data_IF_347057454634
#
_entry.id   IF_347057454634
#
_cell.length_a   1.000
_cell.length_b   1.000
_cell.length_c   1.000
_cell.angle_alpha   90.00
_cell.angle_beta   90.00
_cell.angle_gamma   90.00
#
_symmetry.space_group_name_H-M   'P 1'
#
loop_
_entity.id
_entity.type
_entity.pdbx_description
1 polymer ?
#
# COMPACT_ATOMS: atom_id res chain seq x y z
N UNK A 1 -11.36 -8.28 0.55
CA UNK A 1 -10.62 -8.16 -0.63
C UNK A 1 -10.80 -9.75 -1.39
N UNK A 2 -9.91 -10.47 -0.65
CA UNK A 2 -9.08 -11.64 -0.63
C UNK A 2 -10.28 -12.57 -1.06
N UNK A 3 -11.66 -12.47 -0.38
CA UNK A 3 -13.06 -13.52 -0.30
C UNK A 3 -13.51 -13.02 -1.52
N UNK A 4 -13.52 -11.82 -1.79
CA UNK A 4 -14.46 -11.48 -3.09
C UNK A 4 -13.49 -11.81 -4.68
N UNK A 5 -12.19 -11.52 -4.40
CA UNK A 5 -11.69 -12.06 -5.43
C UNK A 5 -11.46 -12.86 -6.38
N UNK A 6 -12.83 -13.86 -6.24
CA UNK A 6 -12.47 -15.38 -6.68
C UNK A 6 -11.16 -16.17 -6.59
N UNK A 7 -10.07 -15.95 -5.50
CA UNK A 7 -9.24 -16.60 -5.61
C UNK A 7 -9.33 -18.23 -5.07
N UNK A 8 -8.48 -19.73 -6.23
CA UNK A 8 -8.88 -20.41 -5.90
C UNK A 8 -7.71 -21.37 -5.43
N UNK A 9 -7.52 -22.67 -4.87
CA UNK A 9 -6.34 -23.36 -4.30
C UNK A 9 -5.21 -22.88 -5.28
N UNK A 10 -5.19 -23.06 -6.12
CA UNK A 10 -4.16 -22.99 -7.47
C UNK A 10 -3.72 -21.29 -8.10
N UNK A 11 -4.05 -20.57 -6.96
CA UNK A 11 -4.19 -19.10 -7.19
C UNK A 11 -2.93 -18.44 -6.61
N UNK A 12 -1.92 -17.78 -8.08
CA UNK A 12 -0.78 -16.90 -7.54
C UNK A 12 -1.09 -15.63 -7.74
N UNK A 13 -0.74 -15.34 -6.63
CA UNK A 13 -1.17 -13.81 -6.73
C UNK A 13 -0.19 -13.12 -6.80
N UNK A 14 0.41 -11.86 -7.31
CA UNK A 14 1.09 -10.92 -7.54
C UNK A 14 0.49 -9.28 -6.72
N UNK A 15 1.54 -8.86 -6.27
CA UNK A 15 1.38 -7.40 -4.91
C UNK A 15 2.16 -6.30 -5.93
N UNK A 16 1.59 -5.51 -7.16
CA UNK A 16 2.58 -4.19 -7.70
C UNK A 16 2.53 -3.40 -7.33
N UNK A 17 3.87 -2.33 -6.51
CA UNK A 17 4.11 -1.68 -5.50
C UNK A 17 3.82 -1.81 -4.37
N UNK A 18 4.21 -3.23 -3.78
CA UNK A 18 4.17 -3.84 -2.94
C UNK A 18 4.01 -3.00 -1.40
N UNK A 19 4.99 -1.96 -1.62
CA UNK A 19 5.90 -1.27 0.25
C UNK A 19 6.30 -2.70 0.62
N UNK A 20 5.64 -2.70 1.83
CA UNK A 20 6.16 -3.38 2.57
C UNK A 20 5.62 -4.83 2.55
N UNK A 21 4.96 -5.65 1.69
CA UNK A 21 4.22 -6.62 1.49
C UNK A 21 3.12 -6.59 2.31
N UNK A 22 2.10 -5.61 2.80
CA UNK A 22 1.32 -5.72 3.59
C UNK A 22 0.32 -6.87 3.25
N UNK A 23 -0.30 -6.71 1.72
CA UNK A 23 -1.43 -7.10 1.07
C UNK A 23 -1.00 -8.77 1.01
N UNK A 24 0.63 -8.35 -0.12
CA UNK A 24 0.68 -9.90 -0.08
C UNK A 24 0.70 -10.85 0.97
N UNK A 25 1.05 -10.20 2.25
CA UNK A 25 1.42 -11.10 4.15
C UNK A 25 -0.17 -11.53 3.87
N UNK A 26 -1.13 -10.68 3.59
CA UNK A 26 -2.50 -10.94 3.80
C UNK A 26 -3.02 -11.95 3.16
N UNK A 27 -2.75 -11.78 1.64
CA UNK A 27 -2.92 -13.16 0.60
C UNK A 27 -2.32 -14.38 0.99
N UNK A 28 -1.35 -14.57 1.37
CA UNK A 28 -0.71 -15.78 1.81
C UNK A 28 -1.31 -16.29 3.14
N UNK A 29 -2.02 -15.80 3.79
CA UNK A 29 -2.66 -16.42 5.24
C UNK A 29 -4.03 -17.12 4.23
N UNK A 30 -4.81 -17.01 3.37
CA UNK A 30 -5.70 -17.55 2.69
C UNK A 30 -5.15 -18.58 2.09
N UNK A 31 -6.23 -19.90 2.03
CA UNK A 31 -5.81 -20.86 1.93
C UNK A 31 -5.69 -21.31 0.62
N UNK A 32 -6.32 -20.60 0.09
CA UNK A 32 -6.61 -20.45 -1.81
C UNK A 32 -5.05 -20.13 -2.67
N UNK A 33 -4.57 -19.29 -2.18
CA UNK A 33 -3.26 -18.42 -2.27
C UNK A 33 -2.52 -19.97 -2.64
N UNK A 34 -1.68 -20.34 -3.53
CA UNK A 34 -1.00 -21.16 -3.51
C UNK A 34 0.66 -21.00 -3.15
N UNK A 35 0.94 -19.85 -3.92
CA UNK A 35 2.19 -18.66 -4.23
C UNK A 35 1.87 -17.45 -4.14
N UNK A 36 2.78 -16.80 -4.11
CA UNK A 36 2.74 -15.17 -4.73
C UNK A 36 3.45 -14.61 -4.20
N UNK A 37 3.95 -13.38 -4.74
CA UNK A 37 5.32 -12.49 -5.18
C UNK A 37 5.02 -10.85 -5.00
N UNK A 38 6.09 -10.44 -4.72
CA UNK A 38 5.39 -8.69 -5.15
C UNK A 38 6.74 -8.13 -5.77
N UNK A 39 5.97 -6.98 -6.15
CA UNK A 39 7.15 -5.88 -7.02
C UNK A 39 7.16 -4.33 -6.28
N UNK A 40 8.20 -4.41 -5.86
CA UNK A 40 8.29 -2.74 -5.25
C UNK A 40 9.71 -2.25 -6.68
N UNK A 41 9.62 -0.86 -6.34
CA UNK A 41 10.47 -0.19 -6.70
C UNK A 41 11.26 0.80 -5.83
N UNK A 42 10.95 0.63 -4.97
CA UNK A 42 11.78 1.36 -3.36
C UNK A 42 12.52 -0.12 -3.09
N UNK A 43 14.03 -0.02 -3.51
CA UNK A 43 15.08 -0.55 -2.76
C UNK A 43 14.60 -0.61 -0.99
N UNK A 44 14.78 0.32 -0.09
CA UNK A 44 14.40 0.43 1.02
C UNK A 44 13.42 -0.31 1.26
N UNK A 45 11.92 -0.10 0.75
CA UNK A 45 10.89 -0.96 0.83
C UNK A 45 11.08 -2.48 0.79
N UNK A 46 11.87 -2.26 0.03
CA UNK A 46 12.31 -4.18 -0.54
C UNK A 46 12.71 -4.67 0.82
N UNK A 47 13.83 -4.00 1.13
CA UNK A 47 14.61 -4.19 2.59
C UNK A 47 13.80 -4.81 3.69
N UNK A 48 12.52 -3.65 3.93
CA UNK A 48 11.94 -3.87 4.81
C UNK A 48 11.04 -5.19 4.51
N UNK A 49 10.51 -5.17 3.82
CA UNK A 49 9.61 -6.58 3.21
C UNK A 49 10.12 -7.79 3.88
N UNK A 50 11.46 -7.97 3.24
CA UNK A 50 12.15 -8.88 3.79
C UNK A 50 12.28 -9.14 5.44
N UNK A 51 12.85 -7.75 5.84
CA UNK A 51 12.95 -8.02 7.51
C UNK A 51 11.69 -8.12 8.16
N UNK A 52 10.52 -7.68 7.42
CA UNK A 52 9.13 -8.24 7.73
C UNK A 52 8.70 -9.74 7.97
N UNK A 53 8.79 -10.51 6.80
CA UNK A 53 8.91 -11.54 6.23
C UNK A 53 9.61 -12.43 7.39
N UNK A 54 10.72 -11.98 7.56
CA UNK A 54 11.47 -12.90 8.61
C UNK A 54 10.91 -12.90 10.01
N UNK A 55 10.22 -11.80 10.46
CA UNK A 55 10.02 -11.34 11.46
C UNK A 55 8.40 -11.97 11.91
N UNK A 56 7.52 -11.95 10.76
CA UNK A 56 6.56 -12.97 10.70
C UNK A 56 6.44 -14.33 10.57
N UNK A 57 7.86 -15.01 10.28
CA UNK A 57 8.21 -16.71 10.41
C UNK A 57 8.56 -16.87 11.51
N UNK A 58 9.11 -15.94 12.41
CA UNK A 58 9.53 -15.86 13.80
C UNK A 58 8.47 -15.99 14.98
N UNK A 59 7.99 -15.06 15.00
CA UNK A 59 7.13 -14.70 15.93
C UNK A 59 5.36 -14.62 16.19
N UNK A 60 4.91 -15.37 14.25
CA UNK A 60 3.31 -15.58 14.26
C UNK A 60 3.18 -16.89 13.67
N UNK A 61 3.24 -17.75 14.64
CA UNK A 61 2.75 -19.44 14.42
C UNK A 61 1.60 -19.79 13.34
N UNK A 62 0.32 -19.01 13.52
CA UNK A 62 -0.52 -19.03 12.14
C UNK A 62 0.46 -18.50 11.09
N UNK A 63 1.12 -17.56 10.66
CA UNK A 63 1.88 -17.20 9.61
C UNK A 63 2.61 -18.38 9.23
N UNK A 64 3.14 -18.99 9.93
CA UNK A 64 4.64 -20.23 9.62
C UNK A 64 3.83 -21.45 9.76
N UNK A 65 2.71 -21.59 10.01
CA UNK A 65 1.62 -22.47 9.48
C UNK A 65 0.89 -22.72 8.31
N UNK A 66 0.71 -21.51 7.79
CA UNK A 66 -0.22 -21.18 6.35
C UNK A 66 0.78 -21.36 5.78
N UNK A 67 2.37 -20.80 5.72
CA UNK A 67 3.32 -21.00 5.21
C UNK A 67 3.93 -22.57 4.86
N UNK A 68 3.90 -23.51 5.65
CA UNK A 68 4.20 -24.92 5.96
C UNK A 68 3.33 -25.33 4.42
N UNK A 69 2.12 -24.86 3.81
CA UNK A 69 1.40 -25.98 3.30
C UNK A 69 1.91 -24.40 2.02
N UNK A 70 2.23 -24.10 1.34
CA UNK A 70 3.02 -23.02 0.46
C UNK A 70 3.90 -23.76 -0.97
N UNK A 71 3.64 -24.09 -2.27
CA UNK A 71 4.97 -24.34 -2.99
C UNK A 71 6.63 -23.49 -2.49
N UNK A 72 6.32 -22.48 -2.23
CA UNK A 72 7.72 -21.62 -2.32
C UNK A 72 7.17 -20.48 -0.96
N UNK A 73 8.12 -19.65 -0.80
CA UNK A 73 8.23 -18.38 0.34
C UNK A 73 7.83 -17.42 -0.89
N UNK A 74 7.38 -16.50 -0.48
CA UNK A 74 7.17 -15.27 -1.29
C UNK A 74 8.31 -14.77 -1.46
N UNK A 75 8.29 -14.09 -3.10
CA UNK A 75 9.61 -13.12 -3.16
C UNK A 75 9.38 -12.00 -3.52
N UNK A 76 10.14 -10.86 -2.74
CA UNK A 76 10.26 -9.77 -2.97
C UNK A 76 11.02 -9.06 -4.20
N UNK A 77 10.51 -8.81 -5.50
CA UNK A 77 11.83 -8.17 -6.68
C UNK A 77 11.10 -7.03 -6.62
N UNK A 78 12.81 -6.76 -6.20
CA UNK A 78 12.95 -4.84 -6.47
C UNK A 78 13.59 -4.72 -7.94
N UNK A 79 12.43 -4.14 -8.63
CA UNK A 79 12.66 -3.94 -10.33
C UNK A 79 11.51 -2.87 -10.53
N UNK A 80 12.64 -1.90 -11.30
CA UNK A 80 11.45 -1.42 -12.18
C UNK A 80 10.16 -1.78 -12.89
N UNK A 81 9.01 -1.21 -12.79
CA UNK A 81 7.80 -1.79 -13.28
C UNK A 81 8.38 -1.91 -15.01
N UNK A 82 9.22 -1.38 -15.75
CA UNK A 82 9.59 -1.32 -16.85
C UNK A 82 10.61 -2.46 -17.33
N UNK A 83 11.07 -2.95 -16.14
CA UNK A 83 11.76 -4.20 -16.36
C UNK A 83 11.70 -5.34 -16.16
N UNK A 84 10.31 -5.46 -15.52
CA UNK A 84 9.42 -7.02 -15.28
C UNK A 84 8.77 -7.16 -16.61
N UNK A 85 9.43 -8.46 -17.07
CA UNK A 85 9.07 -8.60 -18.79
C UNK A 85 7.86 -9.52 -19.09
N UNK A 86 7.31 -10.01 -17.68
CA UNK A 86 6.00 -10.69 -17.47
C UNK A 86 5.19 -10.50 -15.82
N UNK A 87 4.16 -10.86 -16.11
CA UNK A 87 3.69 -11.54 -14.45
C UNK A 87 3.58 -12.70 -14.79
N UNK A 88 3.55 -13.70 -15.21
CA UNK A 88 3.47 -15.27 -15.37
C UNK A 88 3.89 -15.63 -14.41
N UNK A 89 3.76 -16.26 -13.52
CA UNK A 89 2.10 -17.25 -13.82
C UNK A 89 1.28 -16.67 -13.02
N UNK A 90 1.36 -15.51 -12.74
CA UNK A 90 0.34 -14.56 -11.50
C UNK A 90 -1.32 -15.12 -12.37
N UNK A 91 -2.37 -15.14 -11.24
CA UNK A 91 -3.46 -15.68 -11.76
C UNK A 91 -4.07 -14.42 -11.28
N UNK A 92 -3.96 -14.02 -10.29
CA UNK A 92 -4.72 -12.22 -9.84
C UNK A 92 -3.39 -11.75 -9.71
N UNK A 93 -3.66 -10.22 -9.68
CA UNK A 93 -2.72 -8.72 -9.18
C UNK A 93 -3.57 -7.64 -8.33
N UNK A 94 -2.62 -7.64 -7.03
CA UNK A 94 -3.59 -6.09 -6.65
C UNK A 94 -2.28 -5.42 -6.70
N UNK A 95 -3.11 -4.29 -7.24
CA UNK A 95 -1.54 -2.83 -7.44
C UNK A 95 -2.55 -1.52 -6.51
N UNK A 96 -1.41 -1.15 -6.06
CA UNK A 96 -2.22 0.74 -5.35
C UNK A 96 -1.43 1.62 -6.35
N UNK A 97 -2.08 2.08 -6.95
CA UNK A 97 -1.89 3.35 -8.18
C UNK A 97 -1.29 4.90 -7.71
N UNK A 98 -1.54 5.27 -6.26
CA UNK A 98 -1.28 6.15 -6.07
C UNK A 98 0.36 6.53 -5.65
N UNK A 99 0.60 8.02 -6.45
CA UNK A 99 2.10 7.92 -6.81
C UNK A 99 2.64 7.04 -7.48
N UNK A 100 1.97 6.35 -8.46
CA UNK A 100 2.95 6.13 -9.79
C UNK A 100 3.10 7.11 -10.47
N UNK A 101 4.10 7.43 -11.49
CA UNK A 101 4.25 8.07 -12.56
C UNK A 101 3.40 7.55 -13.79
N UNK A 102 2.60 7.99 -14.62
CA UNK A 102 2.08 7.75 -15.52
C UNK A 102 2.67 7.12 -16.46
N UNK A 103 3.96 6.87 -16.84
CA UNK A 103 4.63 5.78 -17.29
C UNK A 103 4.95 4.10 -16.56
N UNK A 104 5.22 4.63 -15.49
CA UNK A 104 4.73 3.31 -14.80
C UNK A 104 3.35 2.80 -15.15
N UNK A 105 2.73 3.67 -14.98
CA UNK A 105 1.03 2.92 -14.88
C UNK A 105 0.91 2.12 -16.57
N UNK A 106 1.89 2.69 -17.73
CA UNK A 106 1.30 2.33 -18.65
C UNK A 106 2.16 1.13 -18.57
N UNK A 107 3.50 1.29 -18.48
CA UNK A 107 4.27 -0.14 -18.07
C UNK A 107 3.26 -1.37 -17.36
N UNK A 108 2.72 -1.12 -16.09
CA UNK A 108 1.08 -1.84 -15.62
C UNK A 108 0.21 -2.80 -16.88
N UNK A 109 -0.08 -1.37 -17.83
CA UNK A 109 -1.30 -1.57 -18.73
C UNK A 109 -0.10 -2.72 -19.68
N UNK A 110 0.59 -2.69 -20.12
CA UNK A 110 1.58 -3.53 -21.40
C UNK A 110 1.85 -5.24 -20.12
N UNK A 111 2.13 -5.11 -19.45
CA UNK A 111 2.32 -6.35 -18.27
C UNK A 111 1.05 -7.38 -18.04
N UNK A 112 -0.37 -6.47 -18.11
CA UNK A 112 -1.60 -6.78 -17.67
C UNK A 112 -2.07 -7.76 -19.04
N UNK A 113 -1.72 -6.73 -20.36
CA UNK A 113 -2.11 -7.31 -21.43
C UNK A 113 -1.13 -8.64 -22.00
N UNK A 114 -0.20 -8.47 -21.49
CA UNK A 114 1.03 -9.51 -21.79
C UNK A 114 0.77 -10.55 -21.15
N UNK A 115 -0.31 -10.77 -19.73
CA UNK A 115 -0.29 -11.77 -19.03
C UNK A 115 -1.85 -12.69 -19.04
N UNK A 116 -2.31 -13.97 -19.95
CA UNK A 116 -3.24 -14.50 -20.40
C UNK A 116 -3.47 -15.18 -18.97
N UNK A 117 -2.82 -15.30 -17.73
CA UNK A 117 -3.22 -15.94 -16.82
C UNK A 117 -3.81 -15.11 -15.82
N UNK A 118 -3.73 -13.65 -15.84
CA UNK A 118 -4.35 -12.48 -15.10
C UNK A 118 -5.74 -12.47 -15.36
N UNK A 119 -6.70 -12.85 -14.56
CA UNK A 119 -7.79 -13.03 -14.52
C UNK A 119 -8.35 -11.48 -13.95
N UNK A 120 -8.23 -9.93 -15.10
CA UNK A 120 -9.35 -9.03 -14.99
C UNK A 120 -10.29 -9.72 -13.72
N UNK A 121 -11.03 -10.18 -12.85
CA UNK A 121 -11.36 -9.50 -11.61
C UNK A 121 -12.83 -8.29 -12.00
N UNK A 122 -12.72 -8.43 -13.47
CA UNK A 122 -14.02 -7.55 -12.87
C UNK A 122 -15.20 -7.20 -11.67
N UNK A 123 -15.03 -6.48 -10.71
CA UNK A 123 -15.80 -5.88 -9.87
C UNK A 123 -17.20 -6.76 -10.29
N UNK A 124 -17.55 -7.60 -9.98
CA UNK A 124 -19.19 -8.32 -9.95
C UNK A 124 -19.64 -7.26 -9.93
N UNK A 125 -20.60 -6.40 -10.26
CA UNK A 125 -21.64 -5.80 -10.49
C UNK A 125 -22.66 -5.83 -9.09
N UNK A 126 -22.31 -4.15 -8.35
CA UNK A 126 -22.74 -4.98 -7.15
C UNK A 126 -23.74 -5.44 -6.89
N UNK A 127 -24.39 -6.54 -6.11
CA UNK A 127 -25.25 -8.03 -6.26
C UNK A 127 -26.44 -6.41 -6.10
N UNK A 128 -27.34 -6.67 -7.30
CA UNK A 128 -28.31 -5.98 -7.24
C UNK A 128 -29.28 -5.50 -6.04
N UNK A 129 -29.53 -4.36 -5.84
CA UNK A 129 -30.04 -4.03 -4.20
C UNK A 129 -31.45 -5.56 -4.19
N UNK A 130 -31.00 -6.00 -3.18
CA UNK A 130 -32.33 -7.25 -3.05
C UNK A 130 -33.61 -5.92 -3.03
N UNK A 131 -34.57 -6.65 -3.42
CA UNK A 131 -35.88 -5.76 -3.95
C UNK A 131 -35.71 -5.48 -2.08
N UNK A 132 -36.79 -4.78 -1.89
CA UNK A 132 -36.59 -3.77 -0.45
C UNK A 132 -37.86 -4.79 -0.09
N UNK A 133 -37.61 -5.04 1.44
CA UNK A 133 -38.34 -6.34 2.00
C UNK A 133 -39.90 -5.64 2.22
N UNK A 134 -41.01 -6.85 1.71
CA UNK A 134 -42.24 -6.19 1.90
C UNK A 134 -42.22 -4.97 3.57
N UNK A 135 -43.12 -4.31 2.97
CA UNK A 135 -43.50 -3.57 4.32
C UNK A 135 -43.74 -4.57 5.50
N UNK A 136 -43.32 -4.14 6.61
CA UNK A 136 -43.42 -4.71 7.60
C UNK A 136 -44.67 -4.19 8.25
N UNK A 137 -45.89 -4.82 8.67
CA UNK A 137 -47.21 -4.55 9.31
C UNK A 137 -46.76 -3.80 10.47
N UNK A 138 -47.72 -2.75 10.15
CA UNK A 138 -48.15 -1.73 11.15
C UNK A 138 -47.68 -2.04 12.71
N UNK A 139 -46.24 -1.93 13.65
CA UNK A 139 -45.93 -2.30 15.20
C UNK A 139 -47.95 -2.28 15.70
N UNK A 140 -48.22 -3.25 16.41
CA UNK A 140 -48.99 -3.06 16.96
C UNK A 140 -49.51 -2.10 18.34
N UNK A 141 -50.11 -1.37 18.21
CA UNK A 141 -49.22 0.19 19.73
C UNK A 141 -49.06 -1.02 20.95
N UNK A 142 -48.04 -0.48 21.60
CA UNK A 142 -47.41 -0.93 22.74
C UNK A 142 -48.94 -0.11 23.62
N UNK A 143 -49.11 -1.36 24.41
CA UNK A 143 -50.28 -0.84 25.72
C UNK A 143 -49.51 0.45 26.31
N UNK A 144 -50.06 1.73 26.81
CA UNK A 144 -49.44 2.29 27.00
C UNK A 144 -48.61 2.51 28.43
N UNK A 145 -47.95 2.86 28.93
CA UNK A 145 -46.62 2.71 29.40
C UNK A 145 -47.86 2.67 30.67
N UNK A 146 -47.29 1.78 31.52
CA UNK A 146 -48.06 2.39 32.94
C UNK A 146 -46.84 3.45 33.75
N UNK A 147 -47.67 4.12 33.90
CA UNK A 147 -46.80 5.30 34.96
C UNK A 147 -46.19 4.87 36.16
N UNK A 148 -44.94 5.20 36.10
CA UNK A 148 -44.26 4.93 37.54
C UNK A 148 -44.53 5.03 38.59
N UNK A 149 -44.81 4.74 40.01
CA UNK A 149 -44.59 5.35 40.97
C UNK A 149 -43.56 7.21 41.01
N UNK A 150 -44.53 7.82 41.71
CA UNK A 150 -43.79 9.40 41.57
C UNK A 150 -42.57 9.01 42.73
N UNK A 151 -41.22 9.45 42.27
CA UNK A 151 -39.93 9.46 43.40
C UNK A 151 -40.62 10.31 44.23
N UNK A 152 -40.18 9.68 45.70
CA UNK A 152 -40.09 10.34 46.76
C UNK A 152 -39.38 11.92 47.02
N UNK A 153 -39.71 12.50 47.66
CA UNK A 153 -39.02 14.07 47.61
C UNK A 153 -37.28 13.73 47.80
N UNK A 154 -36.51 14.21 46.98
CA UNK A 154 -35.40 13.80 47.80
C UNK A 154 -35.08 15.03 49.02
N UNK A 155 -34.01 14.01 49.63
CA UNK A 155 -33.41 14.76 51.51
C UNK A 155 -33.01 15.88 50.82
N UNK A 156 -33.45 16.82 51.66
CA UNK A 156 -32.28 17.78 51.57
C UNK A 156 -30.67 18.06 51.49
N UNK A 157 -29.99 18.28 51.01
CA UNK A 157 -28.93 18.66 50.48
C UNK A 157 -27.48 19.06 52.07
N UNK A 158 -26.98 17.72 52.56
CA UNK A 158 -25.84 18.00 52.84
C UNK A 158 -24.74 19.93 52.98
N UNK A 159 -24.91 20.48 54.37
CA UNK A 159 -24.28 21.54 54.12
C UNK A 159 -22.79 21.52 53.15
N UNK A 160 -22.25 22.69 52.26
CA UNK A 160 -20.96 22.07 51.90
C UNK A 160 -19.72 22.34 52.64
N UNK A 161 -18.83 21.33 52.39
CA UNK A 161 -17.63 21.52 52.88
C UNK A 161 -16.60 22.63 52.41
N UNK A 162 -15.66 23.63 53.19
CA UNK A 162 -15.23 24.44 52.57
C UNK A 162 -13.86 23.73 51.06
N UNK A 163 -13.74 24.65 50.50
CA UNK A 163 -12.60 23.81 49.31
C UNK A 163 -11.38 23.58 50.23
N UNK A 164 -11.06 22.20 49.90
CA UNK A 164 -9.88 21.66 49.92
C UNK A 164 -9.03 22.36 48.79
N UNK A 165 -7.82 23.20 49.45
CA UNK A 165 -6.78 23.79 48.53
C UNK A 165 -5.90 22.59 47.87
N UNK A 166 -5.49 22.38 46.53
CA UNK A 166 -4.70 21.40 45.82
C UNK A 166 -3.69 21.13 45.93
N UNK A 167 -3.36 20.31 46.45
CA UNK A 167 -1.47 19.46 46.67
C UNK A 167 -0.59 20.39 45.68
N UNK A 168 0.04 20.44 46.74
CA UNK A 168 1.48 20.79 45.65
C UNK A 168 2.26 19.86 45.45
N UNK A 169 2.19 20.30 43.63
CA UNK A 169 3.02 19.43 42.90
C UNK A 169 4.69 18.98 43.04
N UNK A 170 4.54 17.74 43.11
CA UNK A 170 5.83 16.94 43.60
C UNK A 170 7.05 17.75 42.79
N UNK A 171 8.29 17.76 43.61
CA UNK A 171 9.12 18.37 42.50
C UNK A 171 9.80 16.87 41.19
N UNK A 172 10.18 17.57 40.50
CA UNK A 172 10.72 16.60 39.19
C UNK A 172 11.37 15.69 39.67
N UNK A 173 11.85 14.28 39.38
CA UNK A 173 12.90 13.43 40.39
C UNK A 173 14.16 14.13 39.62
N UNK A 174 15.42 13.97 39.81
CA UNK A 174 17.03 14.15 39.22
C UNK A 174 17.35 13.82 38.34
N UNK A 175 17.51 14.05 37.06
CA UNK A 175 17.90 13.04 35.99
C UNK A 175 18.81 12.04 36.04
N UNK A 176 18.31 11.33 35.85
CA UNK A 176 20.09 9.36 35.42
C UNK A 176 20.84 9.96 34.92
N UNK A 177 22.13 9.50 35.70
CA UNK A 177 23.21 9.97 35.11
C UNK A 177 23.04 8.74 33.16
N UNK A 178 24.19 9.54 32.76
CA UNK A 178 24.37 8.66 31.48
C UNK A 178 24.80 7.48 30.82
N UNK A 179 24.09 6.69 30.69
CA UNK A 179 23.97 4.90 30.29
C UNK A 179 24.29 5.01 29.02
N UNK A 180 25.20 5.11 29.03
CA UNK A 180 26.02 4.28 27.90
C UNK A 180 25.18 3.24 26.87
N UNK A 181 24.30 3.20 25.60
CA UNK A 181 24.17 1.95 24.63
C UNK A 181 24.03 2.63 23.49
N UNK A 182 23.95 2.03 22.85
CA UNK A 182 24.11 2.36 21.08
C UNK A 182 23.04 2.59 20.33
N UNK A 183 22.35 3.85 20.43
CA UNK A 183 21.30 3.82 19.36
C UNK A 183 21.75 3.66 17.98
N UNK A 184 21.41 2.67 17.28
CA UNK A 184 21.96 2.57 16.28
C UNK A 184 20.26 2.71 15.01
N UNK A 185 19.51 3.85 14.82
CA UNK A 185 19.10 4.14 13.35
C UNK A 185 19.35 5.29 12.90
N UNK A 186 19.23 4.99 11.76
CA UNK A 186 19.21 6.43 10.85
C UNK A 186 20.39 6.83 10.64
N UNK A 187 21.03 6.69 9.37
CA UNK A 187 21.51 7.43 8.23
C UNK A 187 21.86 6.71 6.60
N UNK A 188 20.95 6.66 6.10
CA UNK A 188 21.25 6.04 4.61
C UNK A 188 20.68 6.92 3.60
N UNK A 189 20.30 7.94 3.84
CA UNK A 189 20.12 8.61 1.92
C UNK A 189 21.39 9.47 1.93
N UNK A 190 22.39 9.46 1.24
CA UNK A 190 23.29 10.16 0.40
C UNK A 190 24.20 8.99 -0.39
N UNK A 191 24.34 8.38 -1.46
CA UNK A 191 25.25 8.09 -2.42
C UNK A 191 24.46 7.92 -3.70
N UNK A 192 25.06 9.10 -4.53
CA UNK A 192 24.65 9.30 -5.99
C UNK A 192 25.59 8.03 -6.62
N UNK A 193 25.17 7.16 -7.59
CA UNK A 193 26.02 6.80 -8.57
C UNK A 193 25.41 7.17 -9.80
N UNK A 194 26.04 7.91 -10.55
CA UNK A 194 25.91 8.43 -11.89
C UNK A 194 26.04 6.90 -12.86
N UNK A 195 24.68 6.49 -13.13
CA UNK A 195 24.47 5.71 -14.87
C UNK A 195 25.33 6.44 -15.64
N UNK A 196 26.40 5.98 -16.26
CA UNK A 196 27.59 6.02 -17.32
C UNK A 196 26.39 5.51 -18.57
N UNK A 197 25.76 6.63 -19.54
CA UNK A 197 25.32 6.02 -20.86
C UNK A 197 26.83 4.84 -21.28
N UNK A 198 26.24 3.74 -21.62
CA UNK A 198 26.67 3.37 -22.82
C UNK A 198 25.83 3.12 -23.95
N UNK A 199 26.31 4.05 -25.37
CA UNK A 199 25.88 3.46 -26.43
C UNK A 199 25.20 2.12 -27.21
N UNK A 200 24.65 2.21 -27.68
CA UNK A 200 24.08 1.16 -28.57
C UNK A 200 23.81 1.59 -30.23
N UNK A 201 24.74 0.81 -30.65
CA UNK A 201 24.88 1.50 -32.16
C UNK A 201 23.74 0.70 -33.20
N UNK A 202 23.19 1.73 -33.46
CA UNK A 202 22.27 1.31 -34.48
C UNK A 202 22.32 0.42 -35.66
N UNK A 203 22.04 -0.70 -35.94
CA UNK A 203 22.54 -1.31 -37.40
C UNK A 203 20.96 -1.49 -37.89
N UNK A 204 20.89 -0.83 -38.90
CA UNK A 204 20.02 -0.38 -39.99
C UNK A 204 19.51 -1.70 -40.39
N UNK A 205 18.59 -1.93 -40.70
CA UNK A 205 17.59 -3.22 -41.79
C UNK A 205 16.83 -3.05 -42.45
N UNK A 206 16.58 -2.87 -43.61
CA UNK A 206 15.49 -2.50 -44.42
C UNK A 206 14.57 -2.97 -44.14
N UNK A 207 13.79 -2.04 -44.59
CA UNK A 207 11.74 -1.69 -44.97
C UNK A 207 11.60 -2.98 -46.24
N UNK A 208 10.91 -3.80 -45.99
CA UNK A 208 9.29 -4.04 -47.08
C UNK A 208 8.89 -2.87 -47.14
N UNK A 209 8.12 -2.39 -48.24
CA UNK A 209 7.04 -1.67 -49.03
C UNK A 209 5.49 -2.06 -48.76
N UNK A 210 5.18 -2.15 -47.33
CA UNK A 210 3.81 -2.48 -48.22
C UNK A 210 2.84 -1.68 -48.80
N UNK A 211 2.08 -2.53 -49.16
CA UNK A 211 0.53 -1.36 -49.75
C UNK A 211 -0.01 -0.73 -49.24
N UNK A 212 -0.58 -0.06 -49.52
CA UNK A 212 -1.55 1.43 -49.10
C UNK A 212 -2.55 0.56 -48.94
N UNK A 213 -4.05 -0.21 -48.42
CA UNK A 213 -5.04 -0.27 -48.08
C UNK A 213 -6.22 0.74 -48.38
N UNK A 214 -6.65 0.54 -49.51
CA UNK A 214 -8.44 1.49 -49.65
C UNK A 214 -8.48 2.30 -48.71
N UNK A 215 -9.47 3.73 -48.94
CA UNK A 215 -9.80 4.32 -48.13
C UNK A 215 -10.81 3.97 -47.46
N UNK A 216 -11.37 3.84 -46.19
CA UNK A 216 -12.71 3.48 -45.42
C UNK A 216 -13.67 4.30 -45.71
N UNK A 217 -14.82 3.90 -45.84
CA UNK A 217 -15.77 4.87 -45.67
C UNK A 217 -15.84 5.57 -45.28
N UNK A 218 -16.18 7.13 -45.24
CA UNK A 218 -16.51 8.28 -44.44
C UNK A 218 -17.35 7.79 -43.31
N UNK A 219 -17.21 8.01 -41.67
CA UNK A 219 -18.07 7.80 -41.44
C UNK A 219 -20.05 8.71 -41.79
N UNK A 220 -20.76 8.15 -41.23
CA UNK A 220 -22.26 8.91 -41.05
C UNK A 220 -22.30 10.18 -40.30
N UNK A 221 -22.28 11.34 -40.63
CA UNK A 221 -22.55 12.47 -40.29
C UNK A 221 -23.17 11.87 -38.64
N UNK A 222 -23.00 12.56 -37.37
CA UNK A 222 -23.28 12.37 -35.96
C UNK A 222 -24.62 12.82 -36.24
N UNK A 223 -25.82 11.98 -35.37
CA UNK A 223 -26.60 12.56 -35.15
C UNK A 223 -27.03 14.06 -34.80
N UNK A 224 -27.97 15.11 -35.17
CA UNK A 224 -28.40 15.97 -34.78
C UNK A 224 -28.52 15.88 -33.42
N UNK A 225 -27.93 16.83 -32.65
CA UNK A 225 -28.48 17.39 -31.40
C UNK A 225 -30.14 16.86 -30.57
N UNK A 226 -30.38 16.26 -29.81
CA UNK A 226 -32.01 16.86 -29.87
C UNK A 226 -32.11 18.06 -28.71
N UNK A 227 -33.75 18.53 -29.03
CA UNK A 227 -33.33 19.44 -28.47
C UNK A 227 -33.45 19.58 -26.98
N UNK A 228 -32.96 20.53 -26.40
CA UNK A 228 -32.50 20.16 -24.83
C UNK A 228 -33.52 20.58 -24.16
N UNK A 229 -34.11 19.52 -23.37
CA UNK A 229 -35.10 19.70 -22.35
C UNK A 229 -34.46 20.49 -21.29
N UNK A 230 -35.83 21.72 -20.79
CA UNK A 230 -35.71 22.88 -20.04
C UNK A 230 -34.63 21.59 -18.53
N UNK A 231 -33.70 22.64 -18.46
CA UNK A 231 -33.47 21.84 -17.18
C UNK A 231 -34.08 22.32 -16.07
N UNK A 232 -34.09 21.36 -15.26
CA UNK A 232 -34.66 21.30 -13.85
C UNK A 232 -34.42 22.40 -12.82
N UNK A 233 -35.23 22.78 -12.20
CA UNK A 233 -34.67 24.38 -11.22
C UNK A 233 -33.78 24.04 -10.54
N UNK A 234 -32.84 24.92 -10.60
CA UNK A 234 -31.28 24.82 -9.33
C UNK A 234 -31.83 23.87 -8.25
N UNK A 235 -31.10 23.79 -7.55
CA UNK A 235 -31.09 23.32 -6.06
C UNK A 235 -30.72 24.86 -5.13
N UNK A 236 -31.71 24.85 -4.09
CA UNK A 236 -30.80 26.20 -3.18
C UNK A 236 -29.09 25.59 -3.15
N UNK A 237 -28.39 26.91 -3.50
CA UNK A 237 -27.20 26.80 -2.66
C UNK A 237 -26.83 26.20 -1.45
N UNK A 238 -25.63 25.22 -1.06
CA UNK A 238 -25.83 24.85 -0.06
C UNK A 238 -25.24 26.41 0.92
N UNK A 239 -25.63 26.58 2.46
CA UNK A 239 -24.67 27.80 3.30
C UNK A 239 -23.26 27.81 2.68
N UNK A 240 -22.32 28.64 2.65
CA UNK A 240 -21.55 28.88 2.84
C UNK A 240 -20.28 27.99 3.58
N UNK A 241 -19.33 27.33 3.78
CA UNK A 241 -18.54 26.55 4.27
C UNK A 241 -18.17 27.82 5.42
N UNK A 242 -18.50 27.34 6.73
CA UNK A 242 -17.81 28.39 7.61
C UNK A 242 -16.44 28.39 7.62
N UNK A 243 -15.39 28.97 8.54
CA UNK A 243 -14.23 29.27 7.46
C UNK A 243 -13.80 28.71 8.58
N UNK A 244 -12.85 28.23 8.63
CA UNK A 244 -12.02 27.43 9.90
C UNK A 244 -11.34 28.30 10.70
N UNK A 245 -11.12 28.42 11.93
CA UNK A 245 -10.33 29.40 12.47
C UNK A 245 -9.25 29.66 12.12
N UNK A 246 -8.60 30.83 12.58
CA UNK A 246 -7.39 30.98 12.40
C UNK A 246 -6.61 29.73 12.89
N UNK A 247 -5.13 29.63 12.68
CA UNK A 247 -4.07 28.23 12.98
C UNK A 247 -3.88 29.54 14.23
N UNK A 248 -3.68 28.51 15.20
CA UNK A 248 -2.85 29.15 16.83
C UNK A 248 -1.52 29.69 15.87
N UNK A 249 -1.02 30.87 16.38
CA UNK A 249 0.54 31.46 16.63
C UNK A 249 1.83 30.03 16.80
N UNK A 250 2.57 30.43 15.97
CA UNK A 250 3.66 29.20 15.88
C UNK A 250 4.29 29.59 17.14
N UNK A 251 4.98 28.28 17.98
CA UNK A 251 5.79 29.00 19.27
C UNK A 251 6.67 29.33 19.08
N UNK A 252 7.21 30.19 20.25
CA UNK A 252 8.31 30.83 20.13
C UNK A 252 9.75 29.99 19.21
N UNK A 253 10.54 30.69 18.70
CA UNK A 253 11.50 29.79 18.16
C UNK A 253 12.71 30.02 18.98
N UNK A 254 12.63 28.13 19.42
CA UNK A 254 13.93 27.95 20.41
C UNK A 254 15.46 28.74 19.96
N UNK A 255 16.34 28.98 20.88
CA UNK A 255 17.68 29.24 20.66
C UNK A 255 18.13 28.13 19.39
N UNK A 256 18.82 28.45 19.39
CA UNK A 256 19.65 26.81 17.59
C UNK A 256 20.66 26.45 18.86
N UNK A 257 20.11 24.92 18.99
CA UNK A 257 21.18 24.42 19.80
C UNK A 257 22.92 24.47 19.65
N UNK A 258 23.60 24.06 20.86
CA UNK A 258 25.01 24.53 20.29
C UNK A 258 25.82 23.89 19.32
N UNK A 259 26.61 24.18 18.55
CA UNK A 259 27.57 23.30 17.66
C UNK A 259 27.57 22.01 18.84
N UNK A 260 27.43 20.75 17.67
CA UNK A 260 28.02 19.44 17.85
C UNK A 260 29.48 19.36 18.05
N UNK A 261 30.26 18.92 18.89
CA UNK A 261 31.54 18.43 19.12
C UNK A 261 31.58 17.49 17.30
N UNK A 262 32.92 17.44 16.76
CA UNK A 262 33.06 16.62 15.64
C UNK A 262 32.65 15.33 16.10
N UNK A 263 32.06 14.68 15.34
CA UNK A 263 31.95 13.10 15.18
C UNK A 263 32.97 12.12 15.56
N UNK A 264 33.19 11.51 16.54
CA UNK A 264 34.44 10.01 16.75
C UNK A 264 34.23 9.31 15.08
N UNK A 265 35.53 9.32 14.43
CA UNK A 265 35.70 8.03 13.37
C UNK A 265 34.80 7.46 13.52
N UNK A 266 34.02 6.22 12.54
CA UNK A 266 33.28 5.41 12.81
C UNK A 266 33.85 4.38 13.47
N UNK A 267 33.53 3.01 13.94
CA UNK A 267 34.17 1.68 14.55
C UNK A 267 33.94 0.84 13.30
N UNK A 268 34.94 0.27 12.99
CA UNK A 268 34.72 -0.76 11.65
C UNK A 268 34.20 -2.26 12.15
N UNK A 269 33.05 -1.94 12.50
CA UNK A 269 32.13 -3.18 12.89
C UNK A 269 31.35 -3.63 11.74
N UNK A 270 32.01 -4.40 11.71
CA UNK A 270 31.31 -6.01 10.78
C UNK A 270 31.03 -5.68 8.78
N UNK A 271 31.76 -6.91 8.48
CA UNK A 271 31.87 -6.75 6.65
C UNK A 271 30.66 -7.71 6.55
N UNK A 272 29.88 -8.57 7.54
CA UNK A 272 28.94 -8.97 7.04
C UNK A 272 27.36 -9.04 6.41
N UNK A 273 26.96 -7.80 6.95
CA UNK A 273 25.89 -7.25 6.27
C UNK A 273 26.16 -7.18 4.63
N UNK A 274 27.56 -6.50 4.09
CA UNK A 274 27.75 -5.79 2.43
C UNK A 274 27.98 -7.44 2.07
N UNK A 275 28.93 -8.64 3.01
CA UNK A 275 28.79 -9.62 2.55
C UNK A 275 27.23 -10.38 1.80
N UNK A 276 26.34 -10.06 2.52
CA UNK A 276 25.32 -11.10 2.15
C UNK A 276 24.51 -9.97 1.20
N UNK A 277 24.28 -8.69 0.92
CA UNK A 277 24.03 -8.10 -0.32
C UNK A 277 24.74 -8.34 -1.26
N UNK A 278 26.09 -8.41 -1.33
CA UNK A 278 27.57 -8.77 -2.38
C UNK A 278 26.96 -10.22 -2.60
N UNK A 279 26.91 -11.26 -1.70
CA UNK A 279 26.68 -12.83 -2.18
C UNK A 279 25.16 -12.84 -2.98
N UNK A 280 23.95 -12.40 -2.54
CA UNK A 280 22.82 -12.08 -3.30
C UNK A 280 23.26 -11.94 -4.61
N UNK A 281 24.04 -10.29 -4.99
CA UNK A 281 24.05 -9.92 -6.37
C UNK A 281 25.03 -11.32 -7.20
N UNK A 282 25.90 -11.42 -5.80
CA UNK A 282 26.73 -12.78 -6.89
C UNK A 282 26.13 -13.89 -7.22
N UNK A 283 24.93 -14.20 -6.42
CA UNK A 283 24.30 -15.76 -6.82
C UNK A 283 23.49 -15.38 -7.63
N UNK A 284 22.67 -14.00 -7.61
CA UNK A 284 21.87 -13.98 -9.29
C UNK A 284 22.84 -13.40 -10.37
N UNK A 285 24.43 -13.22 -10.19
CA UNK A 285 24.43 -13.08 -11.54
C UNK A 285 25.62 -14.02 -11.75
N UNK A 286 25.64 -14.94 -11.18
CA UNK A 286 25.70 -16.44 -11.59
C UNK A 286 25.11 -17.01 -11.80
N UNK A 287 23.53 -17.09 -11.68
CA UNK A 287 22.73 -17.86 -11.94
C UNK A 287 22.08 -16.88 -13.53
N UNK A 288 22.48 -16.22 -14.04
CA UNK A 288 22.10 -15.72 -15.30
C UNK A 288 22.96 -15.78 -15.88
N UNK A 289 24.25 -16.10 -16.00
CA UNK A 289 25.12 -16.72 -16.38
C UNK A 289 25.17 -18.36 -17.04
N UNK A 290 24.83 -19.07 -16.18
CA UNK A 290 24.44 -20.47 -16.29
C UNK A 290 23.15 -20.90 -16.83
N UNK A 291 22.37 -19.77 -17.04
CA UNK A 291 21.27 -20.26 -17.98
C UNK A 291 21.42 -19.64 -19.32
N UNK A 292 22.47 -18.26 -19.60
CA UNK A 292 22.89 -18.16 -21.00
C UNK A 292 23.65 -19.29 -21.52
N UNK A 293 24.26 -20.08 -21.11
CA UNK A 293 25.41 -21.04 -21.70
C UNK A 293 24.82 -22.42 -22.03
N UNK A 294 23.57 -22.45 -21.11
CA UNK A 294 22.53 -23.59 -21.78
C UNK A 294 21.09 -23.31 -22.74
N UNK A 295 21.45 -22.38 -23.33
CA UNK A 295 20.73 -21.89 -23.84
C UNK A 295 21.46 -22.07 -25.48
N UNK A 296 23.00 -21.98 -25.59
CA UNK A 296 23.96 -22.30 -26.19
C UNK A 296 24.30 -23.68 -27.26
N UNK A 297 23.78 -24.53 -26.54
CA UNK A 297 24.21 -26.00 -26.75
C UNK A 297 22.83 -26.60 -27.08
#
# INVERSE_FOLDING_TARGET
MVRKAGLRRSSVFVDIGSGINRVLFHALLYPAVEWAFGIEFDPVKVLKAVAAFDYLMQKMPVFKAAMKNKSAPPKANCASISEVGTLSPATHAFTFWVGMTKAAKMAIGRLWNNCPSLKVSSPLPPPSPAPPPPPLPPPSRPPPPLLPPLPPPPPPPPPLLPPLLPPTPPLPPAPPPPTLFPRAADNLLHTASASTSAATTATAAASPTAASPPPSPAPPPPPLPAPSRPLPPLPPLPPPPLLPPPPPPPPPLLPPPPPLPPAPPPPTLFPRAADNLLRLRCRLHLRRHHRHRHRRR
#
